data_IF_371992714066
#
_entry.id   IF_371992714066
#
_cell.length_a   1.000
_cell.length_b   1.000
_cell.length_c   1.000
_cell.angle_alpha   90.00
_cell.angle_beta   90.00
_cell.angle_gamma   90.00
#
_symmetry.space_group_name_H-M   'P 1'
#
loop_
_entity.id
_entity.type
_entity.pdbx_description
1 polymer ?
#
# COMPACT_ATOMS: atom_id res chain seq x y z
N UNK A 1 -35.90 30.72 54.11
CA UNK A 1 -35.45 31.92 53.42
C UNK A 1 -33.77 31.06 52.80
N UNK A 2 -33.56 30.33 53.88
CA UNK A 2 -32.10 29.67 53.50
C UNK A 2 -32.69 28.56 52.13
N UNK A 3 -33.32 27.89 52.21
CA UNK A 3 -33.75 26.93 50.93
C UNK A 3 -34.13 27.59 49.78
N UNK A 4 -34.48 28.71 49.71
CA UNK A 4 -34.81 29.80 48.49
C UNK A 4 -33.43 29.69 47.76
N UNK A 5 -32.41 30.30 48.56
CA UNK A 5 -31.06 30.79 47.93
C UNK A 5 -30.56 29.63 47.60
N UNK A 6 -30.35 28.11 48.05
CA UNK A 6 -29.91 27.12 47.87
C UNK A 6 -30.65 27.20 46.03
N UNK A 7 -31.80 26.68 45.98
CA UNK A 7 -32.41 26.54 45.10
C UNK A 7 -32.10 27.58 43.77
N UNK A 8 -32.10 28.86 44.14
CA UNK A 8 -31.49 29.84 43.15
C UNK A 8 -30.24 29.77 42.93
N UNK A 9 -29.11 29.52 43.79
CA UNK A 9 -27.78 29.17 43.35
C UNK A 9 -27.88 27.35 42.49
N UNK A 10 -28.72 26.78 42.65
CA UNK A 10 -28.21 25.29 41.34
C UNK A 10 -28.83 26.04 40.33
N UNK A 11 -29.92 26.68 40.20
CA UNK A 11 -30.71 27.60 38.82
C UNK A 11 -29.17 28.27 38.43
N UNK A 12 -28.19 29.07 38.81
CA UNK A 12 -27.39 29.73 38.39
C UNK A 12 -26.33 28.82 38.10
N UNK A 13 -25.76 27.91 38.64
CA UNK A 13 -24.89 26.61 38.25
C UNK A 13 -24.97 26.64 36.93
N UNK A 14 -26.19 25.82 36.88
CA UNK A 14 -27.00 24.90 35.71
C UNK A 14 -26.89 25.61 34.34
N UNK A 15 -27.02 27.01 34.56
CA UNK A 15 -27.08 28.29 33.74
C UNK A 15 -25.17 28.47 33.44
N UNK A 16 -24.74 28.56 34.51
CA UNK A 16 -23.28 28.89 33.73
C UNK A 16 -22.78 27.43 33.24
N UNK A 17 -23.15 26.38 33.79
CA UNK A 17 -22.64 25.10 33.25
C UNK A 17 -22.86 24.79 31.85
N UNK A 18 -24.16 24.66 31.17
CA UNK A 18 -24.69 24.90 29.78
C UNK A 18 -24.18 26.17 29.06
N UNK A 19 -23.89 27.54 29.74
CA UNK A 19 -23.45 28.82 28.73
C UNK A 19 -22.21 27.95 28.32
N UNK A 20 -21.26 27.25 29.37
CA UNK A 20 -20.11 26.96 29.51
C UNK A 20 -19.84 25.88 28.27
N UNK A 21 -20.91 25.23 28.53
CA UNK A 21 -20.76 24.01 27.06
C UNK A 21 -21.33 24.64 25.79
N UNK A 22 -22.21 25.02 25.83
CA UNK A 22 -22.38 25.89 24.61
C UNK A 22 -21.34 26.79 24.09
N UNK A 23 -20.56 27.94 24.62
CA UNK A 23 -19.41 28.27 24.62
C UNK A 23 -18.38 27.34 24.19
N UNK A 24 -18.30 26.35 24.80
CA UNK A 24 -17.07 25.26 24.21
C UNK A 24 -17.81 24.59 22.82
N UNK A 25 -18.80 24.38 22.70
CA UNK A 25 -18.99 23.80 21.45
C UNK A 25 -19.25 24.90 20.51
N UNK A 26 -19.43 26.07 20.46
CA UNK A 26 -19.73 27.03 19.24
C UNK A 26 -17.70 27.44 19.40
N UNK A 27 -16.97 27.65 20.36
CA UNK A 27 -15.39 28.03 20.04
C UNK A 27 -14.49 26.57 20.63
N UNK A 28 -15.11 25.12 20.26
CA UNK A 28 -14.48 24.04 20.32
C UNK A 28 -13.67 24.92 18.78
N UNK A 29 -12.28 24.53 19.04
CA UNK A 29 -11.53 24.47 17.33
C UNK A 29 -12.48 23.20 16.95
N UNK A 30 -12.68 23.78 16.11
CA UNK A 30 -12.90 22.32 15.17
C UNK A 30 -12.36 21.86 14.49
N UNK A 31 -11.57 20.69 15.32
CA UNK A 31 -10.96 19.60 14.92
C UNK A 31 -11.59 19.19 14.23
N UNK A 32 -10.91 19.59 12.86
CA UNK A 32 -10.85 19.12 11.29
C UNK A 32 -10.92 18.04 11.44
N UNK A 33 -12.89 17.95 10.91
CA UNK A 33 -13.32 16.52 10.54
C UNK A 33 -12.66 16.31 9.46
N UNK A 34 -11.74 15.10 9.39
CA UNK A 34 -10.92 14.86 8.62
C UNK A 34 -11.99 13.98 7.56
N UNK A 35 -12.85 14.69 6.78
CA UNK A 35 -13.16 15.25 5.52
C UNK A 35 -11.36 15.27 5.13
N UNK A 36 -11.29 13.71 4.82
CA UNK A 36 -9.97 14.02 4.09
C UNK A 36 -10.43 14.11 3.35
N UNK A 37 -9.53 15.38 2.75
CA UNK A 37 -9.59 16.32 1.64
C UNK A 37 -9.11 15.12 0.48
N UNK A 38 -10.43 14.70 -0.12
CA UNK A 38 -9.95 14.29 -1.67
C UNK A 38 -9.72 14.57 -2.61
N UNK A 39 -9.59 16.48 -1.90
CA UNK A 39 -8.45 17.15 -2.62
C UNK A 39 -7.42 17.26 -2.46
N UNK A 40 -6.37 15.76 -3.08
CA UNK A 40 -5.46 16.12 -3.17
C UNK A 40 -4.64 14.82 -3.34
N UNK A 41 -5.47 13.76 -3.56
CA UNK A 41 -5.32 12.86 -4.43
C UNK A 41 -5.33 13.39 -5.98
N UNK A 42 -4.36 13.74 -6.19
CA UNK A 42 -3.01 13.48 -7.50
C UNK A 42 -3.19 11.98 -7.46
N UNK A 43 -4.31 11.35 -8.52
CA UNK A 43 -4.08 9.63 -7.80
C UNK A 43 -2.31 9.23 -8.37
N UNK A 44 -1.66 8.99 -7.74
CA UNK A 44 -0.25 8.42 -8.12
C UNK A 44 -0.20 7.75 -9.12
N UNK A 45 -1.43 7.29 -9.54
CA UNK A 45 -1.72 6.43 -10.87
C UNK A 45 -3.08 6.84 -11.40
N UNK A 46 -2.56 7.51 -12.60
CA UNK A 46 -3.81 7.63 -13.49
C UNK A 46 -3.97 6.31 -14.08
N UNK A 47 -4.92 5.41 -13.59
CA UNK A 47 -5.86 4.25 -13.94
C UNK A 47 -7.02 4.59 -14.98
N UNK A 48 -6.78 3.66 -15.86
CA UNK A 48 -8.21 3.37 -16.77
C UNK A 48 -9.25 2.17 -16.79
N UNK A 49 -10.22 2.06 -17.33
CA UNK A 49 -10.75 0.99 -17.03
C UNK A 49 -9.83 -0.35 -17.33
N UNK A 50 -8.94 -0.20 -18.75
CA UNK A 50 -8.16 -0.91 -19.12
C UNK A 50 -7.19 -1.34 -18.59
N UNK A 51 -6.64 -0.65 -17.48
CA UNK A 51 -5.60 -1.10 -16.37
C UNK A 51 -6.31 -1.75 -15.07
N UNK A 52 -7.39 -1.24 -14.88
CA UNK A 52 -8.79 -2.23 -13.74
C UNK A 52 -8.52 -3.76 -14.08
N UNK A 53 -8.75 -3.89 -15.66
CA UNK A 53 -9.08 -4.94 -16.07
C UNK A 53 -7.57 -5.65 -16.23
N UNK A 54 -6.42 -5.10 -16.24
CA UNK A 54 -5.34 -5.77 -16.19
C UNK A 54 -4.75 -6.73 -14.69
N UNK A 55 -5.50 -5.11 -14.04
CA UNK A 55 -4.79 -5.36 -12.18
C UNK A 55 -6.22 -6.13 -11.46
N UNK A 56 -7.31 -6.51 -12.14
CA UNK A 56 -8.35 -7.35 -11.10
C UNK A 56 -7.87 -8.65 -10.51
N UNK A 57 -7.04 -9.21 -11.09
CA UNK A 57 -6.28 -10.76 -11.12
C UNK A 57 -5.70 -10.72 -9.41
N UNK A 58 -5.37 -10.30 -9.01
CA UNK A 58 -4.85 -9.86 -7.56
C UNK A 58 -5.35 -10.71 -6.13
N UNK A 59 -6.63 -10.34 -6.23
CA UNK A 59 -7.45 -10.72 -5.22
C UNK A 59 -7.80 -12.21 -5.32
N UNK A 60 -7.98 -12.37 -6.62
CA UNK A 60 -8.57 -13.81 -6.99
C UNK A 60 -7.40 -15.03 -7.28
N UNK A 61 -6.16 -14.44 -7.18
CA UNK A 61 -5.54 -15.21 -7.10
C UNK A 61 -4.91 -15.63 -5.65
N UNK A 62 -5.12 -14.47 -4.91
CA UNK A 62 -5.03 -14.95 -3.17
C UNK A 62 -5.81 -15.71 -2.46
N UNK A 63 -6.89 -15.24 -2.98
CA UNK A 63 -8.28 -16.78 -2.99
C UNK A 63 -8.21 -18.13 -2.91
N UNK A 64 -7.82 -18.12 -4.30
CA UNK A 64 -7.39 -19.41 -4.51
C UNK A 64 -6.46 -20.19 -4.08
N UNK A 65 -4.97 -19.68 -4.01
CA UNK A 65 -4.03 -20.01 -3.15
C UNK A 65 -4.15 -20.42 -1.80
N UNK A 66 -5.38 -19.87 -1.49
CA UNK A 66 -6.10 -20.24 0.22
C UNK A 66 -6.80 -21.53 -0.52
N UNK A 67 -7.52 -21.61 -1.24
CA UNK A 67 -8.45 -22.57 -1.56
C UNK A 67 -7.64 -24.10 -1.66
N UNK A 68 -6.83 -24.17 -2.67
CA UNK A 68 -5.93 -24.93 -3.39
C UNK A 68 -5.24 -25.64 -1.73
N UNK A 69 -5.01 -24.39 -0.89
CA UNK A 69 -4.00 -25.03 -0.01
C UNK A 69 -4.81 -25.57 1.51
N UNK A 70 -6.38 -25.19 1.85
CA UNK A 70 -7.61 -25.43 2.45
C UNK A 70 -8.25 -27.03 1.85
N UNK A 71 -7.89 -27.53 0.81
CA UNK A 71 -8.43 -28.67 -0.01
C UNK A 71 -7.61 -29.73 -0.09
N UNK A 72 -5.97 -29.89 0.60
CA UNK A 72 -4.88 -30.34 0.44
C UNK A 72 -4.69 -31.02 -1.38
N UNK A 73 -5.06 -30.14 -2.25
CA UNK A 73 -4.96 -30.71 -3.46
C UNK A 73 -3.37 -31.04 -4.00
N UNK A 74 -2.21 -30.76 -3.11
CA UNK A 74 -0.94 -31.73 -3.82
C UNK A 74 -1.06 -32.57 -3.55
N UNK A 75 -1.25 -33.06 -2.47
CA UNK A 75 -1.88 -34.77 -2.19
C UNK A 75 -2.57 -35.19 -2.87
N UNK A 76 -4.01 -34.88 -3.04
CA UNK A 76 -5.32 -35.42 -3.60
C UNK A 76 -5.09 -35.36 -5.32
N UNK A 77 -4.94 -35.08 -5.95
CA UNK A 77 -4.48 -34.04 -7.14
C UNK A 77 -3.77 -33.77 -7.73
N UNK A 78 -1.85 -34.38 -7.80
CA UNK A 78 -0.64 -34.06 -7.49
C UNK A 78 -0.30 -33.47 -9.22
N UNK A 79 -0.53 -34.21 -10.12
CA UNK A 79 -0.76 -33.75 -11.39
C UNK A 79 -1.31 -32.38 -11.81
N UNK A 80 -2.71 -31.98 -11.66
CA UNK A 80 -3.67 -30.72 -11.27
C UNK A 80 -2.63 -29.47 -10.51
N UNK A 81 -2.21 -30.13 -9.98
CA UNK A 81 -1.10 -29.28 -8.66
C UNK A 81 -0.19 -28.50 -9.73
N UNK A 82 0.58 -29.18 -10.00
CA UNK A 82 1.76 -28.96 -10.74
C UNK A 82 1.34 -28.37 -12.22
N UNK A 83 0.36 -28.23 -12.84
CA UNK A 83 -0.31 -27.76 -13.67
C UNK A 83 -0.57 -26.37 -13.00
N UNK A 84 -1.10 -26.46 -11.85
CA UNK A 84 -2.12 -24.72 -11.43
C UNK A 84 -0.38 -24.18 -11.46
N UNK A 85 0.54 -25.11 -10.67
CA UNK A 85 1.70 -24.02 -10.27
C UNK A 85 2.13 -23.62 -11.41
N UNK A 86 2.54 -24.05 -12.52
CA UNK A 86 3.14 -23.77 -14.24
C UNK A 86 2.26 -22.39 -14.06
N UNK A 87 1.03 -22.49 -13.85
CA UNK A 87 0.16 -20.88 -14.57
C UNK A 87 0.05 -20.27 -13.77
N UNK A 88 -0.34 -20.55 -12.55
CA UNK A 88 -0.05 -19.51 -11.81
C UNK A 88 1.10 -18.52 -11.37
N UNK A 89 2.50 -19.56 -11.75
CA UNK A 89 3.80 -19.00 -12.28
C UNK A 89 3.57 -17.28 -13.05
N UNK A 90 2.80 -18.14 -14.49
CA UNK A 90 2.90 -17.24 -15.80
C UNK A 90 1.86 -16.69 -15.11
N UNK A 91 0.77 -16.43 -15.11
CA UNK A 91 -0.29 -15.36 -14.21
C UNK A 91 0.39 -14.47 -13.44
N UNK A 92 0.99 -14.67 -12.27
CA UNK A 92 2.00 -13.89 -11.58
C UNK A 92 3.04 -12.91 -12.59
N UNK A 93 3.63 -13.22 -12.99
CA UNK A 93 4.47 -12.58 -14.24
C UNK A 93 3.78 -11.79 -15.06
N UNK A 94 2.54 -12.00 -15.67
CA UNK A 94 1.92 -11.39 -16.58
C UNK A 94 1.34 -9.95 -15.71
N UNK A 95 0.35 -10.54 -14.15
CA UNK A 95 0.36 -9.68 -13.10
C UNK A 95 1.35 -8.43 -12.84
N UNK A 96 3.04 -8.81 -12.59
CA UNK A 96 3.75 -7.93 -12.56
C UNK A 96 4.29 -7.20 -13.44
N UNK A 97 4.47 -7.47 -14.75
CA UNK A 97 4.48 -6.96 -15.92
C UNK A 97 3.10 -5.98 -16.12
N UNK A 98 1.90 -6.11 -16.20
CA UNK A 98 0.46 -4.94 -16.23
C UNK A 98 1.02 -4.08 -15.12
N UNK A 99 1.20 -4.58 -14.13
CA UNK A 99 1.68 -3.17 -12.71
C UNK A 99 2.66 -2.30 -13.10
N UNK A 100 3.79 -3.04 -13.54
CA UNK A 100 4.63 -2.38 -14.19
C UNK A 100 4.40 -1.41 -15.56
N UNK A 101 3.56 -1.39 -16.38
CA UNK A 101 3.23 -0.80 -17.65
C UNK A 101 2.42 -0.25 -17.05
N UNK A 102 1.58 -0.10 -15.97
CA UNK A 102 0.32 1.02 -15.56
C UNK A 102 1.57 1.58 -14.69
N UNK A 103 2.25 1.41 -13.75
CA UNK A 103 3.40 2.38 -13.91
C UNK A 103 4.06 3.24 -14.32
N UNK A 104 4.44 2.80 -15.07
CA UNK A 104 4.94 3.02 -16.63
C UNK A 104 4.50 4.32 -17.22
N UNK A 105 3.06 4.55 -17.17
CA UNK A 105 2.30 5.63 -17.75
C UNK A 105 2.48 7.09 -17.04
N UNK A 106 2.86 6.62 -16.02
CA UNK A 106 3.53 7.94 -15.14
C UNK A 106 4.56 8.22 -14.85
N UNK A 107 5.63 7.31 -15.17
CA UNK A 107 6.97 7.42 -14.69
C UNK A 107 7.93 6.53 -15.22
N UNK A 108 7.33 6.64 -16.56
CA UNK A 108 8.15 6.11 -18.01
C UNK A 108 10.05 6.19 -17.72
N UNK A 109 9.89 7.38 -17.51
CA UNK A 109 11.56 8.19 -17.66
C UNK A 109 12.17 7.18 -16.45
N UNK A 110 11.85 7.33 -15.49
CA UNK A 110 12.18 6.65 -13.83
C UNK A 110 12.64 5.15 -14.22
N UNK A 111 11.29 4.40 -14.69
CA UNK A 111 11.34 2.91 -14.73
C UNK A 111 12.31 2.72 -16.05
N UNK A 112 12.09 3.52 -17.09
CA UNK A 112 12.76 3.00 -18.24
C UNK A 112 14.51 3.05 -18.01
N UNK A 113 14.81 4.13 -17.51
CA UNK A 113 16.85 4.03 -16.51
C UNK A 113 16.88 2.69 -16.13
N UNK A 114 15.76 2.47 -14.84
CA UNK A 114 15.77 1.06 -14.50
C UNK A 114 16.00 -0.16 -14.79
N UNK A 115 15.05 -0.19 -16.20
CA UNK A 115 15.55 -1.29 -16.95
C UNK A 115 16.53 -1.51 -17.69
N UNK A 116 16.80 -0.43 -18.32
CA UNK A 116 18.17 -0.37 -19.54
C UNK A 116 19.44 -0.06 -18.84
N UNK A 117 19.63 0.59 -17.27
CA UNK A 117 21.11 0.40 -16.97
C UNK A 117 21.28 -0.21 -16.05
N UNK A 118 19.74 -1.03 -15.72
CA UNK A 118 20.34 -2.25 -14.32
C UNK A 118 19.61 -3.65 -14.83
N UNK A 119 20.29 -4.29 -15.17
CA UNK A 119 20.23 -5.46 -15.84
C UNK A 119 20.08 -6.69 -14.53
N UNK A 120 21.10 -6.10 -13.45
CA UNK A 120 20.95 -6.97 -12.28
C UNK A 120 19.80 -6.42 -11.50
N UNK A 121 18.64 -5.60 -12.22
CA UNK A 121 17.55 -5.70 -10.93
C UNK A 121 16.48 -6.40 -11.86
N UNK A 122 15.37 -7.35 -11.22
CA UNK A 122 14.24 -8.01 -11.37
C UNK A 122 13.08 -6.81 -11.80
N UNK A 123 11.76 -7.17 -12.55
CA UNK A 123 11.03 -6.61 -12.54
C UNK A 123 10.53 -6.29 -11.61
N UNK A 124 10.45 -7.79 -10.27
CA UNK A 124 9.76 -7.44 -8.92
C UNK A 124 10.36 -6.81 -7.79
N UNK A 125 11.78 -6.34 -7.98
CA UNK A 125 12.82 -5.42 -7.89
C UNK A 125 12.38 -4.37 -7.81
N UNK A 126 11.87 -3.93 -9.19
CA UNK A 126 11.82 -2.30 -9.52
C UNK A 126 10.39 -1.71 -9.08
N UNK A 127 9.48 -2.87 -9.08
CA UNK A 127 8.24 -2.82 -8.44
C UNK A 127 8.55 -2.02 -7.02
N UNK A 128 8.71 -3.28 -5.82
CA UNK A 128 9.15 -2.95 -5.00
C UNK A 128 9.93 -1.57 -4.50
N UNK A 129 10.98 -1.46 -5.79
CA UNK A 129 11.45 -0.13 -5.38
C UNK A 129 10.52 1.08 -5.52
N UNK A 130 9.68 0.49 -6.37
CA UNK A 130 8.70 1.98 -6.97
C UNK A 130 7.78 2.07 -5.62
N UNK A 131 7.13 1.00 -5.08
CA UNK A 131 6.22 0.63 -4.34
C UNK A 131 6.67 1.22 -3.02
N UNK A 132 7.98 0.96 -2.73
CA UNK A 132 9.11 1.86 -1.21
C UNK A 132 8.83 3.76 -1.91
N UNK A 133 9.01 4.22 -2.45
CA UNK A 133 9.08 5.09 -2.67
C UNK A 133 7.84 6.23 -2.83
N UNK A 134 6.54 5.01 -2.96
CA UNK A 134 5.41 6.04 -3.02
C UNK A 134 5.18 5.50 -1.58
N UNK A 135 5.71 5.29 -0.38
CA UNK A 135 5.31 5.29 0.76
C UNK A 135 3.92 4.43 1.47
N UNK A 136 3.84 3.26 0.16
CA UNK A 136 3.13 1.89 0.36
C UNK A 136 3.29 1.09 1.31
N UNK A 137 2.63 0.96 2.40
CA UNK A 137 2.87 0.41 3.39
C UNK A 137 3.65 -1.05 3.60
N UNK A 138 4.12 -1.74 4.32
CA UNK A 138 5.34 -3.07 3.97
C UNK A 138 4.10 -4.41 3.72
N UNK A 139 2.86 -4.42 4.49
CA UNK A 139 1.94 -5.16 4.63
C UNK A 139 1.08 -5.27 3.11
N UNK A 140 0.83 -3.89 2.62
CA UNK A 140 0.60 -3.80 1.22
C UNK A 140 1.29 -4.20 -0.01
N UNK A 141 2.77 -3.76 0.41
CA UNK A 141 3.80 -3.71 -0.16
C UNK A 141 3.45 -5.45 -0.74
N UNK A 142 3.49 -6.42 0.63
CA UNK A 142 3.67 -7.53 1.21
C UNK A 142 2.86 -8.87 -0.02
N UNK A 143 1.48 -7.86 -0.04
CA UNK A 143 0.42 -8.13 -0.73
C UNK A 143 0.74 -8.19 -2.48
N UNK A 144 0.44 -6.74 -2.33
CA UNK A 144 0.62 -6.56 -4.24
C UNK A 144 1.92 -7.41 -4.83
N UNK A 145 3.15 -7.83 -4.07
CA UNK A 145 4.08 -8.51 -4.49
C UNK A 145 3.65 -10.60 -4.45
N UNK A 146 2.79 -10.37 -3.51
CA UNK A 146 2.36 -12.18 -3.41
C UNK A 146 3.84 -12.38 -2.42
N UNK A 147 4.27 -12.17 -1.35
CA UNK A 147 5.28 -12.26 -0.63
C UNK A 147 4.63 -12.45 0.92
N UNK A 148 5.63 -13.35 1.54
CA UNK A 148 5.64 -13.10 3.22
C UNK A 148 5.85 -11.33 3.13
N UNK A 149 5.50 -10.93 4.80
CA UNK A 149 6.15 -10.11 5.21
C UNK A 149 7.61 -9.70 5.48
N UNK A 150 8.33 -11.09 5.94
CA UNK A 150 9.77 -11.70 6.54
C UNK A 150 10.60 -12.10 5.08
N UNK A 151 9.78 -12.77 3.96
CA UNK A 151 10.39 -11.97 2.59
C UNK A 151 10.57 -11.05 1.93
N UNK A 152 9.79 -10.28 2.33
CA UNK A 152 9.67 -8.80 2.32
C UNK A 152 11.22 -7.67 2.84
N UNK A 153 11.13 -8.28 4.29
CA UNK A 153 12.83 -7.34 4.57
C UNK A 153 13.48 -7.96 3.91
N UNK A 154 13.89 -9.62 3.60
CA UNK A 154 15.05 -9.76 2.82
C UNK A 154 15.46 -9.62 1.73
N UNK A 155 13.91 -9.07 1.14
CA UNK A 155 14.25 -8.56 -0.75
C UNK A 155 14.69 -6.77 -0.38
N UNK A 156 13.99 -6.17 0.53
CA UNK A 156 15.19 -4.91 0.85
C UNK A 156 15.54 -5.08 0.84
N UNK A 157 16.60 -5.46 2.30
CA UNK A 157 17.87 -5.70 2.51
C UNK A 157 18.65 -5.81 0.98
N UNK A 158 18.58 -6.43 0.00
CA UNK A 158 19.24 -7.16 -1.16
C UNK A 158 19.27 -6.24 -2.17
N UNK A 159 17.95 -5.45 -2.17
CA UNK A 159 17.86 -4.36 -3.06
C UNK A 159 18.60 -3.12 -2.79
N UNK A 160 18.85 -2.70 -1.05
CA UNK A 160 19.34 -1.54 -0.96
C UNK A 160 20.81 -2.41 -1.07
N UNK A 161 21.62 -3.49 -1.03
CA UNK A 161 22.99 -3.71 -1.17
C UNK A 161 23.34 -3.42 -2.90
N UNK A 162 22.43 -4.10 -3.40
CA UNK A 162 22.64 -4.03 -5.15
C UNK A 162 22.51 -2.30 -5.46
N UNK A 163 21.68 -1.94 -5.00
CA UNK A 163 21.80 -0.04 -5.08
C UNK A 163 22.72 0.71 -4.53
N UNK A 164 23.22 0.40 -3.27
CA UNK A 164 24.36 0.81 -2.95
C UNK A 164 26.04 0.32 -3.84
N UNK A 165 25.80 -1.15 -4.17
CA UNK A 165 27.50 -1.30 -5.08
C UNK A 165 27.31 -0.75 -6.27
N UNK A 166 25.96 -0.11 -7.24
CA UNK A 166 26.19 0.66 -8.17
C UNK A 166 26.93 2.45 -8.06
N UNK A 167 26.17 2.54 -6.39
CA UNK A 167 26.82 4.15 -6.92
C UNK A 167 28.20 4.27 -6.12
N UNK A 168 28.61 2.78 -5.75
CA UNK A 168 30.18 3.27 -5.62
C UNK A 168 31.00 2.27 -7.03
N UNK A 169 30.62 1.75 -8.11
CA UNK A 169 31.05 1.45 -8.81
C UNK A 169 31.14 2.85 -10.03
N UNK A 170 30.31 3.46 -10.00
CA UNK A 170 30.13 4.68 -10.55
C UNK A 170 31.19 5.51 -10.54
N UNK A 171 31.35 5.98 -8.89
CA UNK A 171 32.77 6.38 -8.30
C UNK A 171 34.47 6.50 -8.65
N UNK A 172 34.20 4.93 -9.24
CA UNK A 172 35.86 4.06 -9.12
C UNK A 172 35.90 4.51 -11.02
N UNK A 173 34.62 4.98 -12.15
CA UNK A 173 35.04 4.92 -13.33
C UNK A 173 35.54 6.41 -13.67
N UNK A 174 35.26 7.17 -12.30
CA UNK A 174 35.96 8.55 -12.94
C UNK A 174 36.93 8.72 -12.18
N UNK A 175 38.08 7.74 -12.00
CA UNK A 175 39.44 7.99 -11.26
C UNK A 175 40.31 7.24 -12.17
#
# INVERSE_FOLDING_TARGET
MLFQFIIIGVIVLTALIVGWWLYRRVHAPSVPEKTVAVESFVPFLRLTAEDLIKLANAAYMEQLDTLIKESDVANRMPVFYQNYQELNKKNREAYFQNLLDVLRKDKKEYIDNLLNNRSDISTQEILLLILMKSGVSNKAIAKVLFITPDTLKKRKSRLKSKMQKNEQGDLKQEE
#
